data_IF_923143981537
#
_entry.id   IF_923143981537
#
_cell.length_a   1.000
_cell.length_b   1.000
_cell.length_c   1.000
_cell.angle_alpha   90.00
_cell.angle_beta   90.00
_cell.angle_gamma   90.00
#
_symmetry.space_group_name_H-M   'P 1'
#
loop_
_entity.id
_entity.type
_entity.pdbx_description
1 polymer ?
#
# COMPACT_ATOMS: atom_id res chain seq x y z
N UNK A 1 18.66 -14.30 31.16
CA UNK A 1 17.34 -15.07 30.41
C UNK A 1 16.29 -14.36 30.59
N UNK A 2 15.50 -13.64 29.29
CA UNK A 2 14.41 -12.67 29.45
C UNK A 2 13.25 -13.58 29.18
N UNK A 3 12.72 -15.06 29.41
CA UNK A 3 11.39 -15.26 29.70
C UNK A 3 12.11 -16.46 29.62
N UNK A 4 11.52 -17.86 30.38
CA UNK A 4 10.93 -19.11 30.20
C UNK A 4 10.25 -19.81 29.23
N UNK A 5 8.95 -19.38 28.85
CA UNK A 5 8.08 -19.63 27.60
C UNK A 5 7.67 -18.42 27.14
N UNK A 6 7.14 -18.40 25.75
CA UNK A 6 6.66 -17.38 25.04
C UNK A 6 5.74 -18.22 23.90
N UNK A 7 4.48 -17.66 24.47
CA UNK A 7 3.54 -18.03 22.88
C UNK A 7 2.72 -17.21 22.34
N UNK A 8 2.88 -16.76 20.89
CA UNK A 8 2.31 -15.90 20.52
C UNK A 8 1.82 -16.60 18.95
N UNK A 9 1.03 -15.79 18.37
CA UNK A 9 -0.04 -15.83 16.77
C UNK A 9 0.60 -15.85 15.61
N UNK A 10 1.94 -15.09 15.76
CA UNK A 10 2.89 -14.65 14.85
C UNK A 10 2.25 -13.10 14.38
N UNK A 11 2.22 -12.59 13.02
CA UNK A 11 1.98 -11.30 12.54
C UNK A 11 0.92 -11.37 11.77
N UNK A 12 0.18 -10.58 11.53
CA UNK A 12 -0.80 -10.35 10.71
C UNK A 12 -0.32 -9.41 9.21
N UNK A 13 0.01 -10.51 8.19
CA UNK A 13 -0.17 -9.95 6.90
C UNK A 13 -1.34 -8.53 6.86
N UNK A 14 -0.99 -7.93 5.94
CA UNK A 14 -1.41 -7.19 5.04
C UNK A 14 -2.71 -7.86 3.84
N UNK A 15 -3.56 -7.64 3.58
CA UNK A 15 -4.73 -8.57 2.45
C UNK A 15 -3.34 -8.36 1.10
N UNK A 16 -3.50 -9.01 -0.05
CA UNK A 16 -3.04 -9.33 -0.77
C UNK A 16 -3.57 -7.54 -1.80
N UNK A 17 -2.88 -7.26 -2.81
CA UNK A 17 -3.04 -6.53 -3.63
C UNK A 17 -3.91 -6.90 -4.97
N UNK A 18 -5.43 -6.06 -4.92
CA UNK A 18 -6.23 -6.14 -5.88
C UNK A 18 -5.87 -5.53 -7.23
N UNK A 19 -6.09 -5.89 -8.27
CA UNK A 19 -6.03 -4.97 -9.50
C UNK A 19 -7.06 -3.98 -9.88
N UNK A 20 -6.85 -2.78 -10.04
CA UNK A 20 -7.60 -1.29 -10.12
C UNK A 20 -7.64 -1.45 -11.92
N UNK A 21 -6.99 -2.42 -12.60
CA UNK A 21 -7.05 -1.89 -14.19
C UNK A 21 -6.07 -1.32 -14.99
N UNK A 22 -5.18 -0.55 -14.14
CA UNK A 22 -4.48 0.35 -14.36
C UNK A 22 -3.60 0.65 -15.80
N UNK A 23 -3.90 1.15 -16.19
CA UNK A 23 -3.01 1.12 -17.54
C UNK A 23 -2.02 2.11 -17.64
N UNK A 24 -0.25 2.05 -18.23
CA UNK A 24 0.40 3.05 -18.18
C UNK A 24 1.32 2.88 -19.76
N UNK A 25 1.41 4.39 -19.94
CA UNK A 25 2.58 4.47 -21.19
C UNK A 25 3.74 4.94 -20.72
N UNK A 26 5.15 4.35 -21.42
CA UNK A 26 6.82 4.60 -21.24
C UNK A 26 6.83 4.57 -22.69
N UNK A 27 7.48 5.93 -23.15
CA UNK A 27 7.81 6.72 -24.21
C UNK A 27 6.94 6.87 -25.11
N UNK A 28 5.71 7.00 -24.57
CA UNK A 28 4.28 7.52 -26.10
C UNK A 28 4.02 5.77 -26.08
N UNK A 29 4.47 4.52 -25.86
CA UNK A 29 4.59 3.17 -26.39
C UNK A 29 3.36 2.77 -24.83
N UNK A 30 2.08 1.62 -25.25
CA UNK A 30 1.40 1.31 -24.06
C UNK A 30 2.22 -0.11 -23.60
N UNK A 31 2.27 -0.49 -22.24
CA UNK A 31 3.03 -0.82 -21.45
C UNK A 31 1.91 -1.91 -20.76
N UNK A 32 1.76 -3.39 -21.14
CA UNK A 32 1.21 -4.29 -20.35
C UNK A 32 2.17 -4.59 -18.93
N UNK A 33 1.33 -4.13 -18.04
CA UNK A 33 1.79 -4.45 -16.48
C UNK A 33 1.11 -5.86 -15.59
N UNK A 34 1.87 -6.06 -14.56
CA UNK A 34 1.57 -7.13 -13.99
C UNK A 34 1.09 -6.46 -12.32
N UNK A 35 0.76 -7.58 -11.98
CA UNK A 35 -0.12 -7.08 -10.33
C UNK A 35 1.28 -6.31 -9.41
N UNK A 36 1.96 -6.47 -9.51
CA UNK A 36 3.69 -6.03 -9.00
C UNK A 36 3.72 -4.86 -9.59
N UNK A 37 4.08 -4.42 -11.00
CA UNK A 37 4.03 -3.09 -11.18
C UNK A 37 2.62 -2.20 -11.16
N UNK A 38 1.57 -2.84 -11.13
CA UNK A 38 0.52 -2.13 -11.14
C UNK A 38 0.26 -1.62 -9.48
N UNK A 39 0.61 -2.50 -8.34
CA UNK A 39 0.45 -1.82 -7.17
C UNK A 39 1.60 -0.70 -7.05
N UNK A 40 2.81 -1.34 -7.20
CA UNK A 40 4.10 0.24 -7.24
C UNK A 40 3.25 1.82 -8.09
N UNK A 41 2.40 1.38 -9.55
CA UNK A 41 2.33 2.11 -9.71
C UNK A 41 0.93 3.24 -9.10
N UNK A 42 0.51 2.80 -8.59
CA UNK A 42 -0.97 2.90 -7.46
C UNK A 42 -0.74 3.63 -6.70
N UNK A 43 0.57 3.17 -5.63
CA UNK A 43 1.45 3.78 -4.66
C UNK A 43 1.77 4.65 -5.24
N UNK A 44 2.22 5.02 -6.30
CA UNK A 44 3.14 6.28 -6.73
C UNK A 44 2.25 7.38 -6.98
N UNK A 45 0.83 6.88 -7.74
CA UNK A 45 -0.50 7.71 -7.74
C UNK A 45 -1.25 8.62 -6.54
N UNK A 46 -1.34 7.15 -5.72
CA UNK A 46 -1.38 8.02 -4.09
C UNK A 46 -0.94 9.15 -3.54
N UNK A 47 0.49 9.38 -4.14
CA UNK A 47 1.42 10.77 -3.59
C UNK A 47 1.31 11.85 -4.20
N UNK A 48 0.59 12.01 -5.68
CA UNK A 48 0.27 12.24 -6.44
C UNK A 48 0.09 13.88 -5.89
N UNK A 49 -0.55 14.21 -4.96
CA UNK A 49 -1.16 15.80 -4.65
C UNK A 49 0.29 16.07 -3.40
N UNK A 50 1.26 15.25 -2.61
CA UNK A 50 2.10 15.59 -1.80
C UNK A 50 3.16 15.89 -2.07
N UNK A 51 3.64 17.04 -1.41
CA UNK A 51 5.15 17.79 -1.80
C UNK A 51 6.29 16.82 -2.22
N UNK A 52 6.13 15.31 -1.91
CA UNK A 52 7.09 14.30 -2.22
C UNK A 52 7.22 14.30 -3.79
N UNK A 53 5.81 14.45 -4.10
CA UNK A 53 5.76 13.86 -5.48
C UNK A 53 6.56 14.96 -6.64
N UNK A 54 6.89 16.29 -5.80
CA UNK A 54 7.79 16.91 -6.67
C UNK A 54 9.22 16.60 -6.72
N UNK A 55 9.47 16.21 -5.32
CA UNK A 55 11.11 16.08 -5.13
C UNK A 55 11.32 14.87 -6.00
N UNK A 56 12.32 15.95 -6.73
CA UNK A 56 13.48 15.12 -7.97
C UNK A 56 14.22 13.95 -7.63
N UNK A 57 14.54 13.56 -5.74
CA UNK A 57 15.47 12.64 -5.09
C UNK A 57 14.31 11.25 -5.30
N UNK A 58 12.99 11.31 -4.76
CA UNK A 58 11.78 11.33 -4.77
C UNK A 58 11.72 10.08 -6.06
N UNK A 59 11.09 11.00 -7.26
CA UNK A 59 10.85 10.74 -8.67
C UNK A 59 11.75 10.09 -8.85
N UNK A 60 13.18 10.49 -8.72
CA UNK A 60 14.32 9.18 -9.31
C UNK A 60 14.65 8.32 -8.70
N UNK A 61 14.22 7.68 -7.29
CA UNK A 61 14.18 6.57 -6.98
C UNK A 61 13.10 5.84 -7.00
N UNK A 62 11.64 6.66 -7.10
CA UNK A 62 10.41 5.41 -7.40
C UNK A 62 11.16 5.09 -9.25
N UNK A 63 11.18 5.88 -9.92
CA UNK A 63 11.95 5.38 -11.17
C UNK A 63 13.06 4.53 -11.42
N UNK A 64 14.17 4.71 -10.92
CA UNK A 64 15.10 3.65 -10.53
C UNK A 64 14.37 2.30 -10.05
N UNK A 65 13.54 2.38 -9.18
CA UNK A 65 13.17 0.80 -8.70
C UNK A 65 12.21 0.23 -9.81
N UNK A 66 11.08 1.17 -10.15
CA UNK A 66 10.28 0.88 -11.35
C UNK A 66 11.20 0.34 -12.63
N UNK A 67 11.70 1.08 -13.11
CA UNK A 67 12.30 0.43 -14.12
C UNK A 67 13.39 -0.69 -14.01
N UNK A 68 13.77 -1.62 -13.08
CA UNK A 68 13.82 -2.42 -12.43
C UNK A 68 12.91 -4.03 -12.53
N UNK A 69 11.89 -3.77 -12.73
CA UNK A 69 10.98 -4.66 -12.83
C UNK A 69 10.00 -4.93 -14.23
N UNK A 70 11.08 -3.67 -15.15
CA UNK A 70 10.36 -4.02 -16.53
C UNK A 70 10.95 -3.97 -17.73
N UNK A 71 10.88 -4.62 -18.59
CA UNK A 71 11.77 -5.45 -19.98
C UNK A 71 13.05 -4.28 -20.01
N UNK A 72 13.84 -5.07 -20.71
CA UNK A 72 15.38 -4.30 -21.23
C UNK A 72 15.18 -3.24 -21.87
N UNK A 73 14.22 -3.00 -22.39
CA UNK A 73 13.96 -1.49 -23.35
C UNK A 73 13.76 0.13 -22.77
N UNK A 74 13.04 -0.33 -21.28
CA UNK A 74 12.34 0.33 -20.40
C UNK A 74 13.74 0.65 -19.24
N UNK A 75 14.93 -0.17 -19.34
CA UNK A 75 15.74 -0.09 -18.30
C UNK A 75 16.19 1.72 -17.96
N UNK A 76 16.33 2.38 -19.36
CA UNK A 76 16.69 4.25 -18.87
C UNK A 76 15.50 4.68 -19.04
N UNK A 77 14.78 4.78 -18.18
CA UNK A 77 13.69 5.86 -18.59
C UNK A 77 13.98 6.50 -17.37
N UNK A 78 13.51 8.13 -17.42
CA UNK A 78 13.03 9.17 -16.39
C UNK A 78 11.51 8.86 -16.32
N UNK A 79 11.89 9.79 -15.28
CA UNK A 79 10.46 10.22 -14.65
C UNK A 79 9.11 10.41 -15.61
N UNK A 80 9.69 11.51 -16.20
CA UNK A 80 8.63 12.38 -17.59
C UNK A 80 8.39 11.54 -18.98
N UNK A 81 9.08 10.35 -18.40
CA UNK A 81 8.72 9.18 -19.77
C UNK A 81 7.55 8.60 -19.26
N UNK A 82 7.22 8.30 -18.10
CA UNK A 82 6.13 7.23 -17.53
C UNK A 82 4.71 8.58 -17.84
N UNK A 83 3.97 7.96 -18.63
CA UNK A 83 2.39 8.33 -18.25
C UNK A 83 1.69 7.90 -17.02
N UNK A 84 1.53 8.45 -15.98
CA UNK A 84 0.30 8.19 -14.68
C UNK A 84 -0.40 9.13 -14.20
N UNK A 85 -1.37 9.56 -15.87
CA UNK A 85 -2.78 10.44 -16.21
C UNK A 85 -3.56 9.20 -15.77
N UNK A 86 -3.76 7.60 -16.62
CA UNK A 86 -4.52 7.27 -15.96
C UNK A 86 -4.99 6.40 -14.46
N UNK A 87 -3.65 6.32 -14.02
CA UNK A 87 -3.52 5.61 -12.52
C UNK A 87 -3.56 7.35 -11.69
N UNK A 88 -3.85 8.56 -11.58
CA UNK A 88 -4.38 9.32 -11.47
C UNK A 88 -5.72 9.64 -11.36
N UNK A 89 -6.37 9.54 -12.72
CA UNK A 89 -7.72 9.16 -13.11
C UNK A 89 -8.35 8.43 -11.84
N UNK A 90 -7.99 7.26 -11.80
CA UNK A 90 -8.63 6.10 -10.56
C UNK A 90 -8.24 6.58 -9.39
N UNK A 91 -7.17 7.08 -8.73
CA UNK A 91 -6.82 7.67 -7.16
C UNK A 91 -7.77 8.72 -6.92
N UNK A 92 -8.11 9.49 -8.04
CA UNK A 92 -9.11 11.10 -8.03
C UNK A 92 -10.36 10.30 -7.83
N UNK A 93 -10.91 9.34 -8.74
CA UNK A 93 -12.34 8.91 -8.33
C UNK A 93 -12.51 8.31 -7.44
N UNK A 94 -11.50 7.42 -6.59
CA UNK A 94 -11.83 6.79 -5.42
C UNK A 94 -11.98 7.78 -4.13
N UNK A 95 -11.10 9.02 -4.38
CA UNK A 95 -11.17 10.05 -3.73
C UNK A 95 -12.53 10.65 -3.39
N UNK A 96 -13.05 10.71 -5.07
CA UNK A 96 -14.24 11.62 -4.97
C UNK A 96 -15.69 10.67 -4.39
N UNK A 97 -15.46 9.56 -4.58
CA UNK A 97 -16.51 8.08 -4.11
C UNK A 97 -16.39 8.66 -2.45
N UNK A 98 -15.20 8.43 -1.70
CA UNK A 98 -15.33 8.70 -0.41
C UNK A 98 -15.68 9.93 0.17
N UNK A 99 -15.54 11.20 -0.62
CA UNK A 99 -15.73 12.23 -0.04
C UNK A 99 -17.47 12.13 -0.11
N UNK A 100 -18.06 11.63 -1.47
CA UNK A 100 -19.53 11.50 -1.23
C UNK A 100 -20.14 10.92 -0.72
N UNK A 101 -19.72 9.69 0.30
CA UNK A 101 -20.66 8.45 1.01
C UNK A 101 -20.93 9.68 2.12
N UNK A 102 -22.07 8.89 2.73
CA UNK A 102 -22.86 9.61 3.34
C UNK A 102 -22.58 9.07 4.79
N UNK A 103 -22.97 10.16 5.95
CA UNK A 103 -22.39 9.94 7.02
C UNK A 103 -22.96 8.73 7.78
N UNK A 104 -23.80 8.08 7.42
CA UNK A 104 -24.90 7.03 7.40
C UNK A 104 -23.73 5.92 6.78
N UNK A 105 -23.47 5.75 5.95
CA UNK A 105 -22.57 4.87 5.21
C UNK A 105 -21.08 4.96 6.08
N UNK A 106 -20.45 5.97 6.18
CA UNK A 106 -19.48 6.11 7.01
C UNK A 106 -19.01 5.74 8.11
N UNK A 107 -20.42 5.79 8.77
CA UNK A 107 -20.55 5.32 10.13
C UNK A 107 -20.45 4.01 9.74
N UNK A 108 -21.30 3.23 9.27
CA UNK A 108 -21.70 1.51 8.79
C UNK A 108 -20.31 1.06 8.55
N UNK A 109 -19.46 1.87 7.67
CA UNK A 109 -18.03 1.00 7.68
C UNK A 109 -16.94 1.08 8.52
N UNK A 110 -16.92 2.63 9.62
CA UNK A 110 -16.32 2.87 10.72
C UNK A 110 -16.96 1.33 11.70
N UNK A 111 -17.76 1.14 11.76
CA UNK A 111 -18.30 -0.33 12.73
C UNK A 111 -18.04 -1.57 12.07
N UNK A 112 -18.17 -1.42 10.96
CA UNK A 112 -17.54 -2.57 10.59
C UNK A 112 -15.90 -2.97 10.83
N UNK A 113 -15.15 -1.71 10.41
CA UNK A 113 -13.43 -1.73 10.74
C UNK A 113 -13.06 -2.40 12.23
N UNK A 114 -14.26 -1.50 12.92
CA UNK A 114 -13.83 -1.95 14.39
C UNK A 114 -13.90 -3.44 14.92
N UNK A 115 -15.23 -3.68 14.63
CA UNK A 115 -15.40 -5.00 14.90
C UNK A 115 -14.17 -6.05 14.63
N UNK A 116 -13.45 -5.93 12.86
CA UNK A 116 -12.53 -6.66 12.81
C UNK A 116 -11.72 -6.23 13.37
N UNK A 117 -11.26 -5.27 13.76
CA UNK A 117 -10.14 -4.62 14.41
C UNK A 117 -10.19 -5.23 15.80
N UNK A 118 -10.83 -5.57 16.28
CA UNK A 118 -10.96 -6.46 17.96
C UNK A 118 -11.01 -7.61 17.62
N UNK A 119 -11.46 -8.25 17.03
CA UNK A 119 -11.10 -10.06 16.48
C UNK A 119 -9.67 -10.14 16.18
N UNK A 120 -9.18 -9.16 15.09
CA UNK A 120 -7.23 -9.25 15.18
C UNK A 120 -6.42 -8.94 16.35
N UNK A 121 -6.95 -7.84 17.12
CA UNK A 121 -5.91 -7.71 18.49
C UNK A 121 -6.46 -9.01 19.30
N UNK A 122 -7.31 -9.35 19.28
CA UNK A 122 -7.51 -10.64 20.33
C UNK A 122 -6.72 -11.67 19.75
N UNK A 123 -6.41 -11.48 18.79
CA UNK A 123 -5.99 -13.24 17.70
C UNK A 123 -4.17 -12.95 17.76
N UNK A 124 -4.10 -11.57 17.26
CA UNK A 124 -2.39 -11.73 17.41
C UNK A 124 -1.94 -10.63 18.14
N UNK A 125 -2.60 -9.66 18.72
CA UNK A 125 -2.27 -8.48 19.56
C UNK A 125 -1.76 -8.75 21.01
N UNK A 126 -1.82 -10.48 21.19
CA UNK A 126 -1.68 -10.96 22.63
C UNK A 126 -0.46 -11.69 22.35
N UNK A 127 0.06 -12.01 23.63
CA UNK A 127 0.94 -13.24 23.98
C UNK A 127 0.96 -13.65 25.33
N UNK A 128 1.40 -14.81 25.62
CA UNK A 128 1.48 -15.28 26.41
C UNK A 128 3.21 -15.43 27.12
N UNK A 129 3.37 -14.90 28.01
CA UNK A 129 4.80 -14.49 28.79
C UNK A 129 5.10 -15.50 30.03
N UNK A 130 5.59 -16.74 29.92
CA UNK A 130 5.75 -17.31 31.40
C UNK A 130 4.29 -17.50 32.02
N UNK A 131 3.74 -17.39 31.23
CA UNK A 131 1.66 -17.50 32.04
C UNK A 131 1.05 -16.64 31.95
N UNK A 132 1.72 -15.55 31.78
CA UNK A 132 1.16 -13.98 31.44
C UNK A 132 0.28 -13.85 30.71
N UNK A 133 -0.35 -12.75 30.38
CA UNK A 133 -1.29 -12.24 28.55
C UNK A 133 -0.34 -11.05 28.60
N UNK A 134 0.54 -10.78 27.63
CA UNK A 134 0.89 -9.40 27.60
C UNK A 134 0.55 -8.66 25.91
N UNK A 135 0.28 -7.76 26.16
CA UNK A 135 -0.04 -6.55 24.63
C UNK A 135 1.59 -6.81 23.46
N UNK A 136 1.07 -7.17 22.60
CA UNK A 136 2.00 -7.07 21.25
C UNK A 136 1.90 -5.84 20.92
N UNK A 137 3.19 -4.94 20.95
CA UNK A 137 3.05 -3.53 20.43
C UNK A 137 2.36 -3.36 18.83
N UNK A 138 3.07 -3.93 17.91
CA UNK A 138 2.91 -4.36 16.73
C UNK A 138 2.61 -5.48 16.66
N UNK A 139 1.24 -5.95 15.92
CA UNK A 139 1.24 -7.52 15.42
C UNK A 139 0.64 -7.57 14.02
N UNK A 140 0.68 -6.25 13.36
CA UNK A 140 0.71 -6.10 11.45
C UNK A 140 1.96 -5.66 10.85
N UNK A 141 1.94 -6.29 10.04
CA UNK A 141 3.04 -6.13 9.23
C UNK A 141 3.28 -4.95 8.11
N UNK A 142 4.13 -3.96 8.27
CA UNK A 142 3.86 -3.08 7.31
C UNK A 142 3.53 -3.17 5.81
N UNK A 143 2.65 -2.61 5.66
CA UNK A 143 1.98 -2.74 3.79
C UNK A 143 3.29 -2.10 2.99
N UNK A 144 3.45 -2.65 1.65
CA UNK A 144 4.34 -2.48 0.74
C UNK A 144 4.06 -0.63 0.57
N UNK A 145 5.03 -0.56 0.06
CA UNK A 145 5.09 1.52 -0.10
C UNK A 145 6.26 1.59 -0.05
N UNK A 146 5.85 3.05 -1.07
CA UNK A 146 6.82 4.56 -1.62
C UNK A 146 7.90 4.54 -0.27
N UNK A 147 9.07 4.57 0.04
CA UNK A 147 9.44 5.57 1.36
C UNK A 147 9.34 6.69 1.17
N UNK A 148 8.71 7.36 2.32
CA UNK A 148 9.04 8.64 2.34
C UNK A 148 9.63 9.74 3.52
#
# INVERSE_FOLDING_TARGET
MKWKTLQHNGILFPPAYEAHGIKIKIKGENVDIDLNQEEMIYQWAKKKDTPYAQDKVFQKNFTSDFAKTLPAKFKNISYEDIDFSHAYKIVDKEKDIREMMTKEEKKALALKRKQLREKLVQKYGKAIMDGKEVDVANYMAEPPGIFI
#
